data_IF_142802570159
#
_entry.id   IF_142802570159
#
_cell.length_a   1.000
_cell.length_b   1.000
_cell.length_c   1.000
_cell.angle_alpha   90.00
_cell.angle_beta   90.00
_cell.angle_gamma   90.00
#
_symmetry.space_group_name_H-M   'P 1'
#
loop_
_entity.id
_entity.type
_entity.pdbx_description
1 polymer ?
#
# COMPACT_ATOMS: atom_id res chain seq x y z
N UNK A 1 18.18 -4.00 -5.10
CA UNK A 1 16.71 -4.01 -5.75
C UNK A 1 15.70 -4.51 -4.74
N UNK A 2 14.72 -3.06 -3.83
CA UNK A 2 14.00 -3.17 -3.08
C UNK A 2 12.75 -3.24 -3.88
N UNK A 3 11.53 -3.64 -3.28
CA UNK A 3 10.42 -3.97 -4.14
C UNK A 3 9.42 -4.44 -2.91
N UNK A 4 8.17 -3.28 -3.16
CA UNK A 4 7.35 -3.24 -1.43
C UNK A 4 6.27 -4.09 -2.50
N UNK A 5 5.18 -4.68 -1.76
CA UNK A 5 4.37 -5.61 -2.58
C UNK A 5 3.33 -5.68 -1.42
N UNK A 6 2.24 -5.42 -1.69
CA UNK A 6 1.05 -5.37 -0.92
C UNK A 6 -0.07 -5.94 -1.70
N UNK A 7 -0.41 -7.18 -1.30
CA UNK A 7 -2.22 -7.93 -1.72
C UNK A 7 -3.29 -8.09 -0.69
N UNK A 8 -4.65 -7.52 -1.31
CA UNK A 8 -5.79 -7.62 -0.10
C UNK A 8 -7.14 -8.32 -1.36
N UNK A 9 -7.82 -9.17 -0.46
CA UNK A 9 -9.23 -9.46 -0.94
C UNK A 9 -10.10 -8.66 -1.00
N UNK A 10 -11.25 -7.69 -1.78
CA UNK A 10 -11.96 -6.93 -1.35
C UNK A 10 -13.64 -7.51 -1.85
N UNK A 11 -14.35 -7.50 -1.00
CA UNK A 11 -16.13 -8.13 -1.38
C UNK A 11 -16.74 -7.19 -1.86
N UNK A 12 -15.84 -6.72 -3.30
CA UNK A 12 -15.89 -5.57 -3.93
C UNK A 12 -16.05 -5.82 -5.44
N UNK A 13 -16.94 -5.72 -6.75
CA UNK A 13 -16.70 -5.82 -7.81
C UNK A 13 -15.51 -5.02 -8.70
N UNK A 14 -14.44 -5.51 -9.39
CA UNK A 14 -13.61 -4.93 -10.08
C UNK A 14 -13.73 -3.17 -10.25
N UNK A 15 -14.64 -2.94 -11.08
CA UNK A 15 -14.90 -1.79 -11.67
C UNK A 15 -15.27 -0.44 -10.21
N UNK A 16 -15.67 -1.09 -8.98
CA UNK A 16 -15.29 -0.20 -7.98
C UNK A 16 -14.78 0.18 -7.83
N UNK A 17 -13.33 -0.51 -7.35
CA UNK A 17 -11.83 -0.65 -7.11
C UNK A 17 -11.51 0.39 -8.26
N UNK A 18 -11.60 0.03 -9.28
CA UNK A 18 -11.22 0.70 -10.52
C UNK A 18 -11.09 1.97 -9.79
N UNK A 19 -12.55 2.39 -10.31
CA UNK A 19 -13.09 3.94 -9.74
C UNK A 19 -12.35 4.84 -8.58
N UNK A 20 -12.24 4.01 -7.46
CA UNK A 20 -11.85 4.09 -6.25
C UNK A 20 -10.63 4.17 -6.24
N UNK A 21 -9.39 4.19 -7.07
CA UNK A 21 -8.33 3.89 -7.56
C UNK A 21 -7.70 5.29 -8.91
N UNK A 22 -9.11 5.26 -9.61
CA UNK A 22 -8.62 6.00 -10.73
C UNK A 22 -9.25 7.40 -10.86
N UNK A 23 -9.86 7.62 -10.05
CA UNK A 23 -11.10 8.78 -9.94
C UNK A 23 -10.68 9.67 -8.85
N UNK A 24 -9.87 10.94 -8.80
CA UNK A 24 -9.21 11.79 -8.06
C UNK A 24 -10.02 12.68 -6.61
N UNK A 25 -11.14 12.45 -7.13
CA UNK A 25 -11.99 12.52 -6.40
C UNK A 25 -12.71 12.17 -4.95
N UNK A 26 -12.18 10.24 -5.31
CA UNK A 26 -12.25 9.12 -4.57
C UNK A 26 -11.00 9.31 -4.02
N UNK A 27 -9.88 8.80 -4.72
CA UNK A 27 -8.28 9.33 -4.03
C UNK A 27 -8.07 10.34 -2.51
N UNK A 28 -8.68 11.39 -2.90
CA UNK A 28 -8.31 12.21 -1.83
C UNK A 28 -9.82 11.77 -0.85
N UNK A 29 -10.64 11.20 -0.78
CA UNK A 29 -11.35 10.64 0.43
C UNK A 29 -10.45 9.33 0.92
N UNK A 30 -9.61 8.96 1.08
CA UNK A 30 -9.34 7.33 1.43
C UNK A 30 -7.83 7.54 1.46
N UNK A 31 -7.28 7.98 0.41
CA UNK A 31 -5.86 8.13 0.24
C UNK A 31 -5.03 8.79 0.85
N UNK A 32 -5.08 10.39 0.20
CA UNK A 32 -3.97 11.77 0.27
C UNK A 32 -4.70 12.66 -0.28
N UNK A 33 -4.52 13.83 -0.05
CA UNK A 33 -5.41 15.09 -1.05
C UNK A 33 -4.25 14.84 -2.03
N UNK A 34 -5.38 14.69 -3.30
CA UNK A 34 -4.80 14.35 -4.78
C UNK A 34 -5.44 15.23 -5.50
N UNK A 35 -4.58 15.97 -6.65
CA UNK A 35 -4.88 17.14 -7.42
C UNK A 35 -4.29 16.75 -8.56
N UNK A 36 -4.46 17.46 -9.83
CA UNK A 36 -3.99 17.53 -11.20
C UNK A 36 -2.44 18.69 -11.05
N UNK A 37 -1.29 17.80 -11.53
CA UNK A 37 -0.23 19.17 -11.18
C UNK A 37 -0.21 20.32 -12.35
N UNK A 38 -0.16 21.85 -11.44
CA UNK A 38 -0.48 22.66 -12.32
C UNK A 38 -0.47 22.88 -14.34
N UNK A 39 1.02 22.28 -14.31
CA UNK A 39 1.64 22.02 -15.71
C UNK A 39 1.35 21.16 -16.53
N UNK A 40 1.08 20.09 -16.10
CA UNK A 40 0.89 19.02 -16.50
C UNK A 40 -0.50 17.96 -15.84
N UNK A 41 -2.16 18.48 -16.65
CA UNK A 41 -2.94 17.84 -16.26
C UNK A 41 -3.63 16.23 -16.40
N UNK A 42 -2.29 15.65 -16.85
CA UNK A 42 -1.92 14.06 -17.01
C UNK A 42 -1.09 13.47 -16.10
N UNK A 43 -0.57 14.62 -15.17
CA UNK A 43 -0.08 14.20 -13.59
C UNK A 43 -0.70 14.08 -12.82
N UNK A 44 -0.50 13.43 -11.50
CA UNK A 44 -1.63 13.99 -10.25
C UNK A 44 0.26 14.10 -9.16
N UNK A 45 -0.11 15.24 -8.59
CA UNK A 45 0.58 15.91 -7.09
C UNK A 45 -0.43 15.05 -6.47
N UNK A 46 0.18 13.66 -5.46
CA UNK A 46 -0.36 13.47 -3.99
C UNK A 46 0.55 13.71 -3.00
N UNK A 47 -0.28 14.14 -1.83
CA UNK A 47 -0.01 14.83 -0.49
C UNK A 47 0.70 14.11 0.38
N UNK A 48 1.63 13.33 0.21
CA UNK A 48 2.21 12.36 1.02
C UNK A 48 3.32 13.00 2.01
N UNK A 49 3.74 14.11 1.88
CA UNK A 49 4.68 14.71 2.57
C UNK A 49 4.42 14.59 4.10
N UNK A 50 5.46 13.63 5.01
CA UNK A 50 5.29 13.80 6.46
C UNK A 50 4.44 12.22 6.67
N UNK A 51 4.02 11.35 5.66
CA UNK A 51 3.23 9.99 6.07
C UNK A 51 4.45 9.10 6.61
N UNK A 52 3.84 8.09 7.07
CA UNK A 52 5.35 7.15 7.53
C UNK A 52 5.80 6.46 5.96
N UNK A 53 6.90 6.53 5.36
CA UNK A 53 7.20 6.14 4.10
C UNK A 53 7.75 7.10 3.41
N UNK A 54 7.62 8.26 3.56
CA UNK A 54 7.55 9.35 2.36
C UNK A 54 8.03 10.37 3.24
N UNK A 55 8.90 10.84 2.35
CA UNK A 55 9.77 12.19 2.94
C UNK A 55 9.53 13.78 2.12
N UNK A 56 8.49 13.06 1.07
CA UNK A 56 8.37 14.46 -0.38
C UNK A 56 6.74 13.91 -0.57
N UNK A 57 5.99 14.94 -1.41
CA UNK A 57 4.77 14.68 -2.16
C UNK A 57 5.37 14.14 -2.99
N UNK A 58 4.17 13.01 -3.82
CA UNK A 58 4.95 12.27 -4.74
C UNK A 58 3.97 12.63 -5.97
N UNK A 59 4.71 13.11 -6.94
CA UNK A 59 4.21 12.97 -8.64
C UNK A 59 4.30 12.11 -9.82
N UNK A 60 2.55 11.68 -9.42
CA UNK A 60 2.49 10.37 -10.01
C UNK A 60 2.23 10.87 -11.59
N UNK A 61 2.84 10.24 -12.53
CA UNK A 61 2.69 9.90 -13.80
C UNK A 61 1.65 8.91 -14.63
N UNK A 62 0.47 9.01 -14.97
CA UNK A 62 0.16 7.73 -15.31
C UNK A 62 1.02 7.08 -17.04
N UNK A 63 1.07 5.68 -16.80
CA UNK A 63 1.83 5.06 -18.05
C UNK A 63 1.45 4.14 -18.74
N UNK A 64 0.66 3.35 -17.88
CA UNK A 64 -0.73 1.86 -18.28
C UNK A 64 -1.48 2.38 -17.95
N UNK A 65 -2.81 2.14 -18.45
CA UNK A 65 -4.64 2.11 -17.74
C UNK A 65 -5.37 1.39 -18.50
N UNK A 66 -5.19 -0.01 -18.20
CA UNK A 66 -6.41 -1.06 -18.96
C UNK A 66 -6.97 -1.36 -17.79
N UNK A 67 -8.54 -0.95 -17.97
CA UNK A 67 -9.93 -0.54 -17.06
C UNK A 67 -10.06 -1.94 -16.97
N UNK A 68 -11.04 -2.57 -16.16
CA UNK A 68 -10.34 -2.50 -14.97
C UNK A 68 -9.21 -3.32 -13.93
N UNK A 69 -8.63 -3.86 -14.74
CA UNK A 69 -7.69 -4.97 -14.61
C UNK A 69 -6.04 -4.52 -14.43
N UNK A 70 -5.45 -3.55 -14.68
CA UNK A 70 -3.91 -2.54 -14.66
C UNK A 70 -3.63 -1.30 -14.44
N UNK A 71 -3.29 -0.73 -13.49
CA UNK A 71 -2.64 0.82 -13.40
C UNK A 71 -1.45 0.52 -13.56
N UNK A 72 -0.69 1.03 -14.02
CA UNK A 72 1.14 1.63 -13.54
C UNK A 72 1.28 3.38 -13.88
N UNK A 73 1.74 3.38 -13.27
CA UNK A 73 2.13 4.97 -12.30
C UNK A 73 4.24 4.94 -12.28
N UNK A 74 4.48 5.97 -12.70
CA UNK A 74 6.01 6.67 -12.70
C UNK A 74 5.60 7.56 -11.69
N UNK A 75 6.07 7.19 -10.38
CA UNK A 75 6.14 8.21 -9.00
C UNK A 75 7.23 8.64 -8.07
N UNK A 76 7.25 10.04 -8.86
CA UNK A 76 8.68 10.99 -8.32
C UNK A 76 8.48 11.36 -7.52
N UNK A 77 9.27 11.00 -5.84
CA UNK A 77 9.49 11.43 -4.86
C UNK A 77 10.80 12.39 -4.15
N UNK A 78 11.05 13.48 -4.37
CA UNK A 78 12.16 14.29 -4.24
C UNK A 78 13.49 13.94 -5.74
N UNK A 79 14.35 13.40 -5.08
CA UNK A 79 15.42 12.91 -6.17
C UNK A 79 14.91 11.20 -6.27
N UNK A 80 14.45 10.17 -5.53
CA UNK A 80 13.69 9.11 -5.96
C UNK A 80 12.92 8.95 -6.97
N UNK A 81 13.02 7.90 -7.82
CA UNK A 81 11.91 7.34 -9.05
C UNK A 81 11.90 5.85 -9.02
N UNK A 82 10.11 5.62 -8.49
CA UNK A 82 8.95 4.24 -8.41
C UNK A 82 8.61 4.51 -9.48
N UNK A 83 8.06 2.65 -9.66
CA UNK A 83 7.07 2.69 -10.49
C UNK A 83 6.11 2.04 -9.57
N UNK A 84 4.58 2.31 -9.43
CA UNK A 84 3.76 1.74 -8.81
C UNK A 84 2.98 1.01 -9.77
N UNK A 85 2.58 -0.29 -9.72
CA UNK A 85 1.92 -1.10 -10.65
C UNK A 85 0.70 -1.65 -9.69
N UNK A 86 -1.16 -1.63 -10.16
CA UNK A 86 -1.92 -1.80 -9.00
C UNK A 86 -2.23 -3.11 -10.08
N UNK A 87 -3.06 -3.94 -9.75
CA UNK A 87 -3.57 -5.31 -10.41
C UNK A 87 -4.57 -5.32 -9.99
N UNK A 88 -6.06 -5.47 -10.70
CA UNK A 88 -7.28 -6.59 -9.95
C UNK A 88 -7.34 -7.24 -10.77
N UNK A 89 -7.33 -8.54 -10.03
CA UNK A 89 -7.55 -9.60 -10.11
C UNK A 89 -9.65 -10.12 -9.71
N UNK A 90 -10.47 -10.72 -10.86
CA UNK A 90 -11.88 -10.60 -10.16
C UNK A 90 -11.50 -12.01 -9.74
N UNK A 91 -12.73 -12.08 -8.38
CA UNK A 91 -12.61 -13.34 -7.38
C UNK A 91 -13.98 -13.42 -6.99
N UNK A 92 -14.39 -14.73 -6.48
CA UNK A 92 -15.51 -15.85 -6.52
C UNK A 92 -16.48 -14.64 -5.70
N UNK A 93 -15.65 -13.95 -4.89
CA UNK A 93 -16.89 -12.67 -4.25
C UNK A 93 -16.48 -11.46 -4.28
N UNK A 94 -16.13 -11.23 -5.36
CA UNK A 94 -15.40 -9.74 -5.60
C UNK A 94 -13.75 -9.90 -6.23
N UNK A 95 -13.07 -9.01 -5.94
CA UNK A 95 -11.84 -8.97 -6.42
C UNK A 95 -10.89 -9.03 -5.41
N UNK A 96 -9.52 -9.58 -5.82
CA UNK A 96 -7.66 -9.46 -5.48
C UNK A 96 -7.62 -7.53 -6.19
N UNK A 97 -6.70 -6.68 -5.02
CA UNK A 97 -5.88 -5.67 -5.23
C UNK A 97 -4.51 -6.24 -5.20
N UNK A 98 -3.27 -6.61 -5.67
CA UNK A 98 -2.50 -6.31 -5.69
C UNK A 98 -1.50 -4.99 -5.96
N UNK A 99 -1.10 -5.09 -5.00
CA UNK A 99 0.02 -2.95 -5.38
C UNK A 99 1.18 -3.42 -4.89
N UNK A 100 2.17 -2.80 -6.21
CA UNK A 100 3.41 -3.33 -5.89
C UNK A 100 4.69 -2.21 -6.52
N UNK A 101 5.49 -1.65 -6.03
CA UNK A 101 6.06 -0.54 -6.14
C UNK A 101 7.71 -1.23 -5.86
N UNK A 102 8.24 -0.77 -7.60
CA UNK A 102 9.62 -0.88 -7.17
C UNK A 102 10.68 0.38 -7.71
N UNK A 103 11.37 0.17 -6.66
CA UNK A 103 12.31 1.46 -7.01
C UNK A 103 13.21 1.52 -8.30
N UNK A 104 13.59 2.39 -9.03
CA UNK A 104 14.10 2.28 -10.18
C UNK A 104 15.68 3.61 -9.94
N UNK A 105 15.13 4.35 -9.37
CA UNK A 105 16.15 5.73 -9.20
C UNK A 105 15.97 5.55 -7.71
N UNK A 106 17.52 6.48 -7.03
CA UNK A 106 17.14 6.79 -5.95
C UNK A 106 17.89 5.29 -4.89
N UNK A 107 17.80 5.65 -3.61
CA UNK A 107 17.46 4.77 -2.62
C UNK A 107 16.64 4.42 -1.70
N UNK A 108 15.83 3.03 -0.66
CA UNK A 108 15.06 3.34 0.12
C UNK A 108 16.52 2.79 1.75
N UNK A 109 16.46 2.90 2.66
CA UNK A 109 17.04 2.45 3.53
C UNK A 109 15.44 1.32 4.59
N UNK A 110 16.31 0.33 4.69
CA UNK A 110 15.14 -0.63 5.60
C UNK A 110 14.24 -0.03 6.12
N UNK A 111 14.37 0.81 7.60
CA UNK A 111 13.55 1.38 8.09
C UNK A 111 12.06 2.26 7.62
N UNK A 112 12.94 2.95 6.23
CA UNK A 112 11.71 3.57 5.06
C UNK A 112 10.96 2.65 4.46
N UNK A 113 11.44 1.34 3.96
CA UNK A 113 10.90 0.80 3.15
C UNK A 113 9.63 -0.30 4.07
N UNK A 114 10.41 -0.20 5.39
CA UNK A 114 9.25 -1.26 5.99
C UNK A 114 8.25 0.13 6.26
N UNK A 115 8.15 1.24 6.80
CA UNK A 115 6.92 2.33 7.01
C UNK A 115 6.48 2.65 5.70
N UNK A 116 6.85 2.40 4.87
CA UNK A 116 6.28 2.77 2.86
C UNK A 116 5.41 1.30 2.67
N UNK A 117 5.82 0.20 3.23
CA UNK A 117 5.01 -1.12 3.02
C UNK A 117 3.76 -1.61 4.36
N UNK A 118 4.13 -0.29 5.55
CA UNK A 118 2.81 -1.02 6.61
C UNK A 118 1.98 0.33 6.53
N UNK A 119 2.54 1.47 5.38
CA UNK A 119 1.74 2.60 5.10
C UNK A 119 0.55 2.14 3.76
N UNK A 120 1.37 1.68 2.90
CA UNK A 120 0.35 0.75 1.94
C UNK A 120 -0.84 -0.31 2.43
N UNK A 121 -0.34 -0.86 3.19
CA UNK A 121 -1.41 -2.35 3.79
C UNK A 121 -2.19 -1.15 4.19
N UNK A 122 -1.62 -0.61 5.71
CA UNK A 122 -2.88 0.29 6.30
C UNK A 122 -3.87 1.10 5.59
N UNK A 123 -3.37 1.50 4.24
CA UNK A 123 -4.18 1.72 3.01
C UNK A 123 -5.71 1.27 2.36
N UNK A 124 -4.46 0.27 1.73
CA UNK A 124 -5.16 -0.75 0.89
C UNK A 124 -6.15 -1.48 1.78
N UNK A 125 -5.64 -2.44 3.30
CA UNK A 125 -6.62 -3.07 4.20
C UNK A 125 -8.04 -2.26 4.78
N UNK A 126 -7.55 -1.18 5.28
CA UNK A 126 -8.68 -0.10 6.25
C UNK A 126 -9.22 0.71 5.42
N UNK A 127 -8.40 1.82 5.18
CA UNK A 127 -8.81 3.02 4.32
C UNK A 127 -9.74 2.62 3.06
N UNK A 128 -9.08 1.58 2.23
CA UNK A 128 -9.90 1.77 0.71
C UNK A 128 -11.27 0.53 0.88
N UNK A 129 -11.46 -0.34 1.82
CA UNK A 129 -12.80 -1.11 2.10
C UNK A 129 -13.98 0.07 2.67
N UNK A 130 -13.41 0.70 3.44
CA UNK A 130 -14.57 2.04 4.17
C UNK A 130 -15.15 3.04 2.83
N UNK A 131 -14.29 3.80 1.78
CA UNK A 131 -14.66 4.41 0.44
C UNK A 131 -15.37 2.95 -0.32
N UNK A 132 -15.25 2.12 -0.22
CA UNK A 132 -15.80 0.87 -1.39
C UNK A 132 -16.98 0.78 -0.77
N UNK A 133 -17.37 0.47 0.55
CA UNK A 133 -19.15 0.09 1.61
C UNK A 133 -19.43 1.98 1.08
N UNK A 134 -19.15 2.87 1.30
CA UNK A 134 -19.56 3.92 1.14
C UNK A 134 -20.25 4.37 0.00
N UNK A 135 -19.31 3.96 -1.14
CA UNK A 135 -19.58 3.47 -2.67
C UNK A 135 -20.95 2.83 -2.72
N UNK A 136 -20.86 1.47 -2.38
CA UNK A 136 -21.69 0.66 -1.90
C UNK A 136 -22.98 0.90 -2.29
N UNK A 137 -22.77 2.15 -0.99
CA UNK A 137 -24.07 2.60 -0.19
C UNK A 137 -24.61 3.28 -1.07
N UNK A 138 -23.76 4.62 -1.68
CA UNK A 138 -24.54 5.13 -2.35
C UNK A 138 -25.36 4.82 -3.45
N UNK A 139 -24.82 3.40 -3.99
CA UNK A 139 -25.75 3.28 -5.02
C UNK A 139 -26.59 2.72 -4.78
N UNK A 140 -26.92 2.27 -3.20
CA UNK A 140 -28.81 1.72 -3.13
C UNK A 140 -29.14 3.01 -2.63
N UNK A 141 -28.97 3.98 -2.73
CA UNK A 141 -30.06 5.19 -1.96
C UNK A 141 -30.41 5.95 -3.80
N UNK A 142 -28.97 6.19 -4.61
CA UNK A 142 -29.63 6.67 -5.73
C UNK A 142 -30.84 5.97 -6.50
N UNK A 143 -30.59 4.45 -5.89
CA UNK A 143 -31.44 3.39 -6.49
C UNK A 143 -32.93 3.63 -5.73
N UNK A 144 -32.77 3.93 -4.95
CA UNK A 144 -34.52 4.69 -4.37
C UNK A 144 -35.03 5.86 -4.23
N UNK A 145 -34.21 6.80 -4.86
CA UNK A 145 -34.92 7.82 -5.62
C UNK A 145 -35.18 7.79 -6.84
N UNK A 146 -34.55 6.80 -7.77
CA UNK A 146 -35.19 6.46 -8.91
C UNK A 146 -36.91 5.93 -8.70
N UNK A 147 -36.42 4.85 -7.34
CA UNK A 147 -37.31 4.06 -7.47
C UNK A 147 -38.91 5.09 -6.72
N UNK A 148 -39.88 5.25 -7.60
CA UNK A 148 -41.00 6.56 -7.12
C UNK A 148 -41.17 6.21 -6.03
N UNK A 149 -41.19 7.53 -5.19
CA UNK A 149 -42.40 8.16 -4.17
C UNK A 149 -43.41 7.74 -4.18
N UNK A 150 -43.96 6.64 -3.12
CA UNK A 150 -45.34 5.56 -3.39
C UNK A 150 -45.42 4.82 -4.22
N UNK A 151 -45.11 3.26 -4.37
CA UNK A 151 -45.21 2.17 -4.88
C UNK A 151 -46.20 2.05 -3.62
N UNK A 152 -47.49 2.66 -3.96
CA UNK A 152 -48.88 2.35 -3.39
C UNK A 152 -49.27 0.56 -2.86
N UNK A 153 -49.20 0.27 -2.43
CA UNK A 153 -49.85 -0.91 -2.11
C UNK A 153 -51.09 -1.65 -2.65
N UNK A 154 -50.41 -2.40 -3.72
CA UNK A 154 -52.11 -2.94 -4.61
C UNK A 154 -52.96 -3.52 -3.86
N UNK A 155 -54.43 -2.44 -3.38
CA UNK A 155 -55.00 -2.70 -2.99
C UNK A 155 -56.07 -3.61 -3.78
N UNK A 156 -56.38 -4.77 -3.29
CA UNK A 156 -56.96 -5.91 -3.66
C UNK A 156 -58.17 -5.54 -3.84
N UNK A 157 -58.77 -5.02 -4.71
CA UNK A 157 -60.18 -4.70 -5.15
C UNK A 157 -60.63 -6.43 -5.53
N UNK A 158 -61.10 -7.04 -4.38
CA UNK A 158 -61.98 -8.51 -5.24
C UNK A 158 -63.52 -8.18 -5.40
N UNK A 159 -63.31 -7.50 -6.29
CA UNK A 159 -65.01 -7.66 -7.73
C UNK A 159 -64.88 -8.86 -8.94
N UNK A 160 -65.59 -9.45 -9.10
CA UNK A 160 -66.02 -10.47 -9.93
C UNK A 160 -66.39 -9.56 -11.42
N UNK A 161 -66.62 -10.94 -12.56
CA UNK A 161 -67.32 -10.55 -13.18
C UNK A 161 -67.34 -9.89 -14.42
N UNK A 162 -68.09 -10.52 -16.15
CA UNK A 162 -68.34 -9.37 -16.87
C UNK A 162 -66.97 -10.03 -18.16
N UNK A 163 -67.72 -11.21 -18.82
CA UNK A 163 -67.73 -11.60 -20.27
C UNK A 163 -66.74 -10.79 -21.31
N UNK A 164 -65.79 -11.38 -21.50
CA UNK A 164 -65.24 -11.71 -23.16
C UNK A 164 -65.14 -10.36 -24.00
N UNK A 165 -64.79 -10.57 -25.19
CA UNK A 165 -64.65 -9.83 -26.69
C UNK A 165 -65.12 -8.16 -27.33
N UNK A 166 -63.57 -7.64 -26.92
CA UNK A 166 -63.54 -7.35 -28.65
C UNK A 166 -61.87 -7.35 -28.89
N UNK A 167 -60.75 -7.56 -28.18
CA UNK A 167 -59.45 -7.77 -28.83
C UNK A 167 -58.59 -8.00 -29.95
N UNK A 168 -59.43 -6.86 -31.16
CA UNK A 168 -58.60 -6.72 -32.31
C UNK A 168 -58.67 -5.23 -32.83
N UNK A 169 -59.25 -4.27 -32.64
CA UNK A 169 -59.48 -2.66 -33.03
C UNK A 169 -59.01 -1.56 -32.58
N UNK A 170 -58.39 -2.05 -31.16
CA UNK A 170 -57.16 -0.39 -30.70
C UNK A 170 -55.88 -0.51 -30.88
N UNK A 171 -55.44 -1.42 -31.93
CA UNK A 171 -53.57 -1.96 -32.48
C UNK A 171 -53.91 -0.54 -33.42
N UNK A 172 -54.42 0.34 -33.87
CA UNK A 172 -53.94 1.05 -35.52
C UNK A 172 -54.07 2.39 -35.13
N UNK A 173 -54.62 3.03 -33.84
CA UNK A 173 -54.67 4.49 -32.89
C UNK A 173 -53.43 5.08 -32.54
N UNK A 174 -52.77 4.13 -31.52
CA UNK A 174 -51.75 4.41 -30.97
C UNK A 174 -50.53 4.91 -31.99
N UNK A 175 -50.11 3.71 -33.29
CA UNK A 175 -48.83 3.95 -33.85
C UNK A 175 -48.83 5.20 -34.73
N UNK A 176 -50.56 5.89 -34.72
CA UNK A 176 -50.12 7.30 -35.94
C UNK A 176 -49.70 8.11 -34.87
N UNK A 177 -49.88 8.42 -33.41
CA UNK A 177 -49.68 8.80 -32.70
C UNK A 177 -47.91 8.76 -32.19
N UNK A 178 -47.39 8.06 -32.57
CA UNK A 178 -45.79 7.92 -32.44
C UNK A 178 -45.33 8.51 -33.09
N UNK A 179 -45.50 8.12 -34.73
CA UNK A 179 -44.74 9.39 -35.76
C UNK A 179 -45.19 10.88 -35.90
N UNK A 180 -46.04 11.20 -35.06
CA UNK A 180 -46.30 12.71 -35.20
C UNK A 180 -45.14 13.48 -34.15
N UNK A 181 -44.62 12.92 -32.52
CA UNK A 181 -44.23 13.61 -32.01
C UNK A 181 -42.64 13.42 -32.55
N UNK A 182 -41.85 12.53 -33.41
CA UNK A 182 -40.25 12.42 -33.43
C UNK A 182 -40.31 13.71 -34.44
N UNK A 183 -41.22 14.24 -34.89
CA UNK A 183 -41.15 15.62 -36.10
C UNK A 183 -40.97 16.50 -35.67
N UNK A 184 -41.52 16.68 -34.40
CA UNK A 184 -41.49 18.33 -33.50
C UNK A 184 -40.26 18.19 -32.71
N UNK A 185 -39.69 17.15 -32.28
CA UNK A 185 -38.37 17.23 -31.38
C UNK A 185 -37.28 17.63 -32.37
N UNK A 186 -36.97 17.48 -33.24
CA UNK A 186 -35.91 17.51 -34.20
C UNK A 186 -35.67 18.98 -34.31
N UNK A 187 -36.30 19.92 -34.66
CA UNK A 187 -36.93 21.39 -35.01
C UNK A 187 -35.86 22.29 -33.54
N UNK A 188 -35.98 21.99 -32.32
CA UNK A 188 -35.56 22.85 -31.28
C UNK A 188 -34.06 22.58 -30.85
N UNK A 189 -33.13 21.58 -31.08
CA UNK A 189 -32.22 21.36 -30.10
C UNK A 189 -30.72 22.48 -31.67
N UNK A 190 -31.60 23.12 -33.09
CA UNK A 190 -30.63 23.52 -33.37
C UNK A 190 -30.13 25.38 -33.73
N UNK A 191 -30.74 25.70 -32.42
CA UNK A 191 -31.39 27.42 -31.88
C UNK A 191 -30.61 27.74 -30.98
N UNK A 192 -30.36 27.29 -29.51
CA UNK A 192 -29.67 27.61 -28.24
C UNK A 192 -28.37 27.00 -28.48
N UNK A 193 -27.64 28.58 -28.43
CA UNK A 193 -26.13 28.60 -27.50
C UNK A 193 -26.49 29.85 -26.83
N UNK A 194 -26.46 29.87 -25.38
CA UNK A 194 -26.21 30.90 -24.90
C UNK A 194 -24.37 31.52 -24.69
N UNK A 195 -24.45 32.73 -25.37
CA UNK A 195 -22.98 33.25 -25.07
C UNK A 195 -22.15 33.07 -23.25
N UNK A 196 -20.98 33.58 -23.30
CA UNK A 196 -20.79 33.33 -21.92
C UNK A 196 -20.37 34.72 -21.81
N UNK A 197 -20.73 35.14 -20.80
CA UNK A 197 -20.76 36.25 -19.61
C UNK A 197 -19.80 36.64 -18.83
N UNK A 198 -18.22 37.58 -18.64
CA UNK A 198 -17.76 37.54 -17.71
C UNK A 198 -18.58 38.79 -16.57
N UNK A 199 -19.01 38.64 -15.36
CA UNK A 199 -18.68 39.68 -14.40
C UNK A 199 -17.59 40.29 -14.31
N UNK A 200 -17.72 41.89 -14.83
CA UNK A 200 -16.77 42.67 -14.42
C UNK A 200 -16.89 43.47 -12.93
N UNK A 201 -15.51 44.27 -12.30
CA UNK A 201 -15.85 44.70 -11.58
C UNK A 201 -16.44 45.62 -11.10
N UNK A 202 -17.16 46.11 -9.71
CA UNK A 202 -16.80 46.46 -8.53
C UNK A 202 -17.70 46.56 -7.23
N UNK A 203 -17.38 46.67 -5.78
CA UNK A 203 -15.82 47.22 -4.85
C UNK A 203 -16.28 46.33 -4.14
N UNK A 204 -15.48 47.42 -2.81
CA UNK A 204 -15.11 48.17 -2.54
C UNK A 204 -13.45 47.66 -1.06
N UNK A 205 -12.74 48.70 -1.49
CA UNK A 205 -11.52 48.35 -0.09
C UNK A 205 -11.55 49.19 1.46
N UNK A 206 -10.88 47.92 1.86
CA UNK A 206 -10.39 48.57 3.11
C UNK A 206 -9.05 48.34 3.44
N UNK A 207 -8.39 49.28 3.75
CA UNK A 207 -6.74 48.41 4.11
C UNK A 207 -6.44 48.44 5.52
N UNK A 208 -5.90 47.39 5.31
CA UNK A 208 -4.90 46.93 6.90
C UNK A 208 -3.84 47.67 6.39
N UNK A 209 -3.18 48.29 7.91
CA UNK A 209 -1.69 48.98 7.67
C UNK A 209 -0.66 48.20 7.85
N UNK A 210 0.59 48.26 7.17
CA UNK A 210 1.37 47.91 7.48
C UNK A 210 2.62 48.36 8.11
N UNK A 211 3.22 47.75 9.36
CA UNK A 211 4.23 47.98 10.13
C UNK A 211 5.58 47.34 9.49
N UNK A 212 6.80 47.59 8.82
CA UNK A 212 7.63 47.14 8.22
C UNK A 212 8.90 47.28 9.25
N UNK A 213 9.48 46.54 9.31
CA UNK A 213 10.66 46.33 9.81
C UNK A 213 11.36 46.78 11.61
N UNK A 214 11.46 45.81 11.96
CA UNK A 214 12.92 45.92 12.74
C UNK A 214 13.55 44.65 13.42
N UNK A 215 14.70 44.82 12.62
CA UNK A 215 15.57 43.73 13.59
C UNK A 215 16.20 43.36 14.79
N UNK A 216 16.18 42.21 15.32
CA UNK A 216 16.67 42.20 16.27
C UNK A 216 17.09 40.64 16.96
N UNK A 217 18.26 40.02 16.06
CA UNK A 217 18.71 38.70 16.85
C UNK A 217 18.81 38.51 17.88
N UNK A 218 18.79 37.17 18.67
CA UNK A 218 19.13 37.07 20.18
C UNK A 218 20.34 35.60 19.65
N UNK A 219 21.72 36.29 20.58
CA UNK A 219 22.99 35.78 20.52
C UNK A 219 22.90 34.16 20.81
N UNK A 220 23.75 33.30 20.52
CA UNK A 220 23.78 31.77 21.14
C UNK A 220 24.18 31.35 22.15
N UNK A 221 23.37 31.03 22.75
CA UNK A 221 24.07 30.53 24.20
C UNK A 221 24.96 28.67 24.12
N UNK A 222 26.01 28.75 24.59
CA UNK A 222 26.60 27.30 24.33
C UNK A 222 26.68 26.55 25.52
N UNK A 223 26.26 25.39 25.33
CA UNK A 223 26.16 24.39 26.52
C UNK A 223 27.36 23.56 26.43
N UNK A 224 28.09 23.59 27.62
CA UNK A 224 29.68 22.97 28.07
C UNK A 224 29.42 21.41 27.63
N UNK A 225 30.79 21.52 26.92
CA UNK A 225 31.11 20.02 27.15
C UNK A 225 32.60 19.72 27.64
N UNK A 226 32.22 18.74 28.98
CA UNK A 226 33.53 18.25 29.64
C UNK A 226 35.25 19.37 29.44
N UNK A 227 35.78 19.13 30.61
CA UNK A 227 36.71 18.59 30.70
C UNK A 227 37.36 18.71 32.58
N UNK A 228 37.56 17.64 33.27
CA UNK A 228 38.56 17.55 34.23
C UNK A 228 39.81 17.22 33.84
N UNK A 229 40.35 18.25 34.64
CA UNK A 229 41.85 18.23 34.54
C UNK A 229 42.63 17.36 34.93
N UNK A 230 43.49 16.57 34.20
CA UNK A 230 44.75 15.93 34.99
C UNK A 230 45.83 16.38 34.06
N UNK A 231 46.52 16.51 34.76
CA UNK A 231 48.46 16.91 33.35
C UNK A 231 49.23 15.16 34.15
N UNK A 232 49.99 15.20 33.08
CA UNK A 232 51.47 15.21 33.81
C UNK A 232 52.37 14.78 32.28
N UNK A 233 53.20 14.96 32.07
CA UNK A 233 54.22 15.30 30.36
C UNK A 233 55.68 14.10 31.34
N UNK A 234 55.98 13.07 30.48
CA UNK A 234 57.37 12.60 30.06
C UNK A 234 57.92 11.78 29.17
N UNK A 235 57.97 11.97 28.16
CA UNK A 235 58.77 10.93 27.22
C UNK A 235 60.44 10.93 28.03
N UNK A 236 61.07 10.35 28.16
CA UNK A 236 61.36 9.51 26.57
C UNK A 236 61.68 7.78 27.10
N UNK A 237 61.94 7.16 25.73
CA UNK A 237 62.82 5.80 25.69
C UNK A 237 64.12 5.76 25.64
N UNK A 238 64.54 4.45 26.45
CA UNK A 238 65.24 3.58 25.53
C UNK A 238 65.03 2.28 25.49
N UNK A 239 65.04 1.75 24.44
CA UNK A 239 65.23 -0.21 24.18
C UNK A 239 66.45 -0.28 25.04
N UNK A 240 66.46 -1.65 25.41
CA UNK A 240 67.47 -2.65 24.76
C UNK A 240 66.41 -4.26 24.88
N UNK A 241 66.49 -5.38 23.96
CA UNK A 241 65.66 -6.36 23.88
C UNK A 241 67.21 -7.54 24.49
N UNK A 242 67.54 -8.42 25.10
CA UNK A 242 66.58 -9.73 24.09
C UNK A 242 66.15 -10.64 25.02
N UNK A 243 65.23 -12.12 24.53
CA UNK A 243 64.98 -13.47 24.76
C UNK A 243 64.38 -14.00 26.03
N UNK A 244 63.60 -14.23 25.77
CA UNK A 244 63.24 -15.59 26.71
C UNK A 244 62.05 -16.72 25.95
N UNK A 245 61.88 -17.70 25.40
CA UNK A 245 61.24 -18.40 24.51
C UNK A 245 61.66 -19.82 25.39
N UNK A 246 60.18 -19.91 25.53
CA UNK A 246 59.67 -21.52 25.32
C UNK A 246 58.78 -21.62 24.82
N UNK A 247 58.22 -22.99 24.23
CA UNK A 247 56.83 -24.15 24.10
C UNK A 247 55.67 -23.36 23.75
N UNK A 248 55.62 -23.99 22.30
CA UNK A 248 54.63 -24.38 21.63
C UNK A 248 53.02 -24.51 22.47
N UNK A 249 51.67 -24.30 22.42
CA UNK A 249 51.07 -24.52 22.95
C UNK A 249 49.84 -24.51 22.39
N UNK A 250 49.47 -25.63 20.78
CA UNK A 250 48.07 -25.56 20.14
C UNK A 250 47.33 -25.90 20.97
N UNK A 251 45.73 -25.20 20.10
CA UNK A 251 44.74 -26.11 20.28
C UNK A 251 44.21 -26.04 22.10
N UNK A 252 44.07 -24.64 22.04
CA UNK A 252 43.00 -24.26 22.87
C UNK A 252 41.77 -23.97 21.36
N UNK A 253 41.28 -24.78 20.87
CA UNK A 253 40.15 -25.14 19.93
C UNK A 253 39.28 -24.10 20.55
N UNK A 254 39.11 -22.95 20.09
CA UNK A 254 37.65 -22.16 20.22
C UNK A 254 36.34 -22.81 19.56
N UNK A 255 35.61 -23.02 20.79
CA UNK A 255 34.13 -23.77 20.39
C UNK A 255 33.87 -22.82 18.65
N UNK A 256 33.63 -23.55 17.33
CA UNK A 256 32.95 -22.28 16.69
C UNK A 256 32.04 -22.12 16.54
N UNK A 257 32.19 -20.47 16.05
CA UNK A 257 30.87 -19.46 16.39
C UNK A 257 29.36 -19.89 15.91
N UNK A 258 28.85 -19.71 16.77
CA UNK A 258 27.74 -20.28 16.43
C UNK A 258 27.10 -20.08 14.82
N UNK A 259 26.54 -21.26 14.31
CA UNK A 259 25.61 -20.82 13.32
C UNK A 259 24.95 -19.71 13.42
N UNK A 260 24.00 -19.08 12.28
CA UNK A 260 22.70 -18.08 12.29
C UNK A 260 21.81 -18.39 13.66
N UNK A 261 21.29 -18.09 14.46
CA UNK A 261 20.60 -17.73 15.24
C UNK A 261 19.12 -17.22 14.18
N UNK A 262 17.79 -18.41 14.38
CA UNK A 262 16.78 -17.23 13.91
C UNK A 262 15.77 -17.25 15.29
N UNK A 263 14.52 -16.25 15.10
CA UNK A 263 13.47 -16.30 15.97
C UNK A 263 12.21 -15.99 14.76
N UNK A 264 11.12 -16.88 15.34
CA UNK A 264 9.83 -16.97 14.30
C UNK A 264 8.80 -16.60 15.32
N UNK A 265 8.26 -15.52 14.92
CA UNK A 265 6.84 -14.78 15.35
C UNK A 265 5.80 -15.05 14.24
N UNK A 266 4.11 -15.19 14.65
CA UNK A 266 3.47 -15.00 13.63
C UNK A 266 2.76 -13.38 14.33
N UNK A 267 3.20 -12.65 13.27
CA UNK A 267 2.79 -11.22 13.08
C UNK A 267 1.15 -10.56 12.67
N UNK A 268 0.19 -11.53 12.36
CA UNK A 268 -1.00 -11.82 12.26
C UNK A 268 -1.33 -12.82 11.75
N UNK A 269 -2.46 -13.48 12.30
CA UNK A 269 -3.48 -14.34 12.42
C UNK A 269 -4.81 -13.75 11.34
N UNK A 270 -4.97 -14.76 10.61
CA UNK A 270 -6.31 -14.36 9.66
C UNK A 270 -7.06 -15.66 9.22
N UNK A 271 -8.12 -15.45 8.23
CA UNK A 271 -9.16 -17.04 8.65
C UNK A 271 -8.33 -17.09 7.04
N UNK A 272 -7.90 -18.52 7.15
CA UNK A 272 -7.36 -19.69 6.24
C UNK A 272 -5.85 -18.62 5.92
N UNK A 273 -4.87 -18.36 7.33
CA UNK A 273 -3.96 -17.99 6.51
C UNK A 273 -3.15 -17.41 8.19
N UNK A 274 -2.12 -16.76 7.78
CA UNK A 274 -1.43 -16.12 9.20
C UNK A 274 0.00 -15.08 8.38
N UNK A 275 0.65 -14.26 8.78
CA UNK A 275 1.79 -13.57 8.54
C UNK A 275 2.80 -14.36 9.58
N UNK A 276 4.05 -14.65 9.08
CA UNK A 276 5.15 -14.86 9.99
C UNK A 276 5.86 -13.77 9.66
N UNK A 277 6.88 -13.56 10.32
CA UNK A 277 8.05 -13.36 10.52
C UNK A 277 9.02 -13.80 11.01
N UNK A 278 10.41 -14.06 10.30
CA UNK A 278 11.93 -14.80 11.09
C UNK A 278 13.17 -14.07 11.07
N UNK A 279 13.17 -13.61 12.19
CA UNK A 279 14.86 -12.93 12.70
C UNK A 279 15.58 -13.44 12.33
N UNK A 280 16.60 -13.40 11.66
CA UNK A 280 17.47 -14.19 11.61
C UNK A 280 18.71 -13.16 12.42
N UNK A 281 19.79 -13.71 13.22
CA UNK A 281 21.08 -12.55 13.77
C UNK A 281 22.23 -13.40 13.60
N UNK A 282 23.55 -12.68 13.16
CA UNK A 282 24.45 -13.29 13.10
C UNK A 282 25.51 -13.06 14.46
N UNK A 283 25.41 -13.71 15.34
CA UNK A 283 26.18 -13.00 16.53
C UNK A 283 27.90 -13.40 15.92
N UNK A 284 28.43 -13.87 14.60
CA UNK A 284 29.72 -14.09 14.06
C UNK A 284 30.36 -12.75 13.64
N UNK A 285 31.46 -12.32 13.86
CA UNK A 285 32.41 -11.15 13.59
C UNK A 285 32.64 -11.48 12.52
N UNK A 286 32.20 -11.47 10.96
CA UNK A 286 31.90 -11.48 9.36
C UNK A 286 30.43 -11.38 9.16
N UNK A 287 30.21 -11.09 8.19
CA UNK A 287 29.13 -10.75 7.53
C UNK A 287 29.06 -12.24 7.31
N UNK A 288 27.47 -12.65 6.50
CA UNK A 288 27.65 -14.25 6.28
C UNK A 288 26.23 -14.24 5.37
N UNK A 289 27.06 -15.07 4.52
CA UNK A 289 26.28 -14.97 2.80
C UNK A 289 25.44 -16.66 2.45
N UNK A 290 24.73 -16.49 1.89
CA UNK A 290 24.07 -17.82 1.19
C UNK A 290 23.18 -18.83 2.35
N UNK A 291 22.78 -18.09 3.50
CA UNK A 291 21.94 -18.72 4.51
C UNK A 291 20.53 -19.11 3.95
N UNK A 292 20.40 -20.08 4.79
CA UNK A 292 18.86 -20.87 4.45
C UNK A 292 18.00 -21.36 5.33
N UNK A 293 16.80 -20.71 5.46
CA UNK A 293 16.28 -20.75 6.36
C UNK A 293 14.73 -22.09 5.62
N UNK A 294 14.52 -23.12 6.48
CA UNK A 294 13.34 -24.20 6.14
C UNK A 294 12.12 -23.69 6.92
N UNK A 295 11.24 -23.44 6.40
CA UNK A 295 10.40 -23.67 6.76
C UNK A 295 9.04 -24.70 6.30
N UNK A 296 8.47 -25.27 7.28
CA UNK A 296 7.29 -26.15 7.13
C UNK A 296 5.73 -25.95 7.29
N UNK A 297 4.95 -25.94 6.14
CA UNK A 297 3.37 -25.17 6.71
C UNK A 297 2.62 -26.70 6.41
N UNK A 298 1.80 -26.20 6.83
CA UNK A 298 0.25 -27.42 6.35
C UNK A 298 0.59 -28.15 4.98
N UNK A 299 -0.15 -29.17 5.33
CA UNK A 299 -0.42 -30.15 3.68
C UNK A 299 -0.92 -29.44 2.63
N UNK A 300 -2.05 -28.45 3.11
CA UNK A 300 -2.12 -27.73 2.04
C UNK A 300 -1.66 -26.43 1.94
N UNK A 301 -0.86 -25.93 2.62
CA UNK A 301 -0.87 -24.46 2.74
C UNK A 301 -0.16 -23.70 1.52
N UNK A 302 -0.28 -22.97 0.71
CA UNK A 302 0.29 -22.09 -0.10
C UNK A 302 1.33 -20.88 0.40
N UNK A 303 2.65 -20.62 0.12
CA UNK A 303 3.36 -19.45 0.31
C UNK A 303 2.54 -18.23 -0.62
N UNK A 304 2.16 -17.29 0.21
CA UNK A 304 1.80 -15.58 -0.57
C UNK A 304 3.02 -14.49 -1.00
N UNK A 305 2.82 -13.52 -0.59
CA UNK A 305 3.96 -12.71 -0.65
C UNK A 305 5.30 -13.11 0.38
N UNK A 306 6.21 -12.31 0.15
CA UNK A 306 7.64 -12.19 0.87
C UNK A 306 8.31 -11.09 0.76
N UNK A 307 9.05 -10.77 1.61
CA UNK A 307 9.39 -9.12 1.92
C UNK A 307 10.63 -9.83 2.67
N UNK A 308 11.94 -9.19 2.30
CA UNK A 308 12.91 -9.39 2.52
C UNK A 308 13.93 -10.33 2.32
N UNK A 309 13.25 -11.37 1.72
CA UNK A 309 13.90 -12.61 1.17
C UNK A 309 13.30 -12.73 0.12
N UNK A 310 14.31 -13.74 -0.96
CA UNK A 310 13.47 -15.40 -1.73
C UNK A 310 12.79 -16.32 -0.79
N UNK A 311 11.91 -16.67 -1.64
CA UNK A 311 11.06 -17.83 -1.05
C UNK A 311 10.62 -19.07 -1.88
N UNK A 312 11.21 -20.09 -1.70
CA UNK A 312 10.53 -20.90 -2.86
C UNK A 312 10.22 -22.34 -1.76
N UNK A 313 9.25 -22.86 -2.65
CA UNK A 313 7.53 -23.71 -1.37
C UNK A 313 7.93 -25.14 -2.40
N UNK A 314 8.74 -26.35 -1.70
CA UNK A 314 8.28 -27.94 -2.63
C UNK A 314 7.60 -28.46 -1.59
N UNK A 315 6.17 -28.53 -1.50
CA UNK A 315 5.15 -29.45 -1.24
C UNK A 315 4.94 -28.49 0.38
N UNK A 316 5.18 -29.29 1.08
CA UNK A 316 5.24 -28.57 2.93
C UNK A 316 6.22 -27.55 3.05
N UNK A 317 7.66 -27.73 2.62
CA UNK A 317 8.58 -26.76 2.41
C UNK A 317 8.73 -26.04 1.88
N UNK A 318 8.59 -24.67 2.57
CA UNK A 318 9.78 -23.54 1.88
C UNK A 318 10.46 -23.53 2.34
N UNK A 319 11.82 -23.08 1.03
CA UNK A 319 13.20 -22.60 1.54
C UNK A 319 12.91 -21.31 1.18
N UNK A 320 13.92 -20.76 2.31
CA UNK A 320 14.01 -18.99 2.14
C UNK A 320 15.26 -18.90 1.94
N UNK A 321 16.02 -17.82 1.11
CA UNK A 321 17.52 -17.87 0.91
C UNK A 321 17.19 -15.55 0.69
N UNK A 322 18.45 -14.96 1.07
CA UNK A 322 18.51 -13.60 1.32
C UNK A 322 19.81 -12.80 1.03
N UNK A 323 19.54 -11.50 1.29
CA UNK A 323 20.60 -10.54 1.41
C UNK A 323 21.98 -11.03 2.32
N UNK A 324 23.19 -10.67 2.42
CA UNK A 324 24.00 -11.05 3.51
C UNK A 324 23.65 -10.71 4.77
N UNK A 325 23.62 -11.41 6.01
CA UNK A 325 23.80 -10.65 7.46
C UNK A 325 24.68 -10.43 8.18
N UNK A 326 24.82 -9.22 8.45
CA UNK A 326 26.00 -8.40 8.53
C UNK A 326 27.08 -9.07 10.02
N UNK A 327 27.74 -8.47 10.15
CA UNK A 327 28.50 -8.97 11.30
C UNK A 327 28.02 -8.63 12.90
N UNK A 328 27.60 -9.02 13.59
CA UNK A 328 26.87 -8.91 14.94
C UNK A 328 25.48 -8.54 14.44
N UNK A 329 24.99 -8.22 13.15
CA UNK A 329 23.82 -7.94 13.17
C UNK A 329 22.72 -8.80 12.65
N UNK A 330 21.43 -8.29 12.41
CA UNK A 330 20.17 -9.20 12.28
C UNK A 330 19.41 -8.58 10.82
N UNK A 331 18.73 -9.34 10.70
CA UNK A 331 17.77 -9.07 9.14
C UNK A 331 16.34 -9.67 9.19
N UNK A 332 15.42 -9.10 9.16
CA UNK A 332 14.05 -9.73 9.28
C UNK A 332 13.65 -10.05 7.46
N UNK A 333 12.74 -10.77 7.62
CA UNK A 333 12.06 -11.11 6.42
C UNK A 333 10.62 -11.57 7.00
N UNK A 334 9.46 -11.59 5.78
CA UNK A 334 8.06 -11.77 6.49
C UNK A 334 7.42 -12.02 5.52
N UNK A 335 6.27 -13.14 5.57
CA UNK A 335 5.68 -14.07 4.59
C UNK A 335 4.63 -14.46 5.07
N UNK A 336 3.59 -13.61 3.71
CA UNK A 336 1.88 -14.16 4.30
C UNK A 336 1.70 -15.65 3.70
N UNK A 337 1.00 -16.64 4.60
CA UNK A 337 0.36 -17.94 4.21
C UNK A 337 -1.09 -18.31 4.17
N UNK A 338 -1.10 -19.23 3.52
CA UNK A 338 -2.96 -19.59 2.71
C UNK A 338 -2.73 -20.77 3.62
N UNK A 339 -3.26 -21.03 4.70
CA UNK A 339 -3.86 -22.81 4.65
C UNK A 339 -4.94 -22.67 5.32
N UNK A 340 -6.09 -23.63 3.62
CA UNK A 340 -7.35 -23.65 3.85
C UNK A 340 -7.77 -24.68 5.22
N UNK A 341 -6.79 -24.82 6.22
CA UNK A 341 -7.43 -25.19 7.69
C UNK A 341 -7.42 -23.95 8.31
N UNK A 342 -8.32 -23.33 8.98
CA UNK A 342 -8.61 -22.18 9.45
C UNK A 342 -8.33 -22.08 10.83
N UNK A 343 -7.60 -22.97 11.29
CA UNK A 343 -7.40 -23.24 12.81
C UNK A 343 -5.68 -22.89 12.65
N UNK A 344 -4.79 -22.81 11.40
CA UNK A 344 -3.56 -22.98 11.14
C UNK A 344 -3.20 -21.46 11.28
N UNK A 345 -2.55 -21.09 12.84
CA UNK A 345 -1.88 -19.48 12.84
C UNK A 345 -0.42 -19.46 13.17
N UNK A 346 0.13 -21.02 12.85
CA UNK A 346 1.80 -20.87 12.58
C UNK A 346 2.21 -22.48 11.72
N UNK A 347 3.69 -22.20 11.69
CA UNK A 347 4.34 -23.56 10.77
C UNK A 347 4.16 -24.27 11.79
N UNK A 348 4.18 -25.73 11.15
CA UNK A 348 4.97 -27.20 11.82
C UNK A 348 6.11 -27.03 12.08
N UNK A 349 7.41 -25.95 11.99
CA UNK A 349 8.54 -25.85 11.96
C UNK A 349 9.28 -24.83 11.23
N UNK A 350 10.47 -24.22 11.42
CA UNK A 350 11.34 -23.39 11.60
C UNK A 350 12.49 -24.03 11.78
N UNK A 351 13.97 -23.96 10.39
CA UNK A 351 14.75 -24.33 10.66
C UNK A 351 16.19 -23.20 10.02
N UNK A 352 17.27 -22.87 10.88
CA UNK A 352 18.26 -21.88 9.79
C UNK A 352 19.00 -22.60 9.67
N UNK A 353 20.07 -23.53 8.80
CA UNK A 353 20.99 -23.89 8.08
C UNK A 353 21.12 -25.31 9.44
N UNK A 354 19.72 -25.81 9.51
CA UNK A 354 19.57 -26.79 10.42
C UNK A 354 19.34 -27.20 11.67
N UNK A 355 19.50 -25.57 12.49
CA UNK A 355 19.58 -25.23 13.85
C UNK A 355 17.64 -24.25 14.00
N UNK A 356 16.81 -25.53 14.88
CA UNK A 356 15.87 -24.66 15.24
C UNK A 356 15.55 -23.41 15.12
N UNK A 357 14.75 -22.93 14.69
CA UNK A 357 14.25 -21.48 15.40
C UNK A 357 13.42 -20.91 16.58
N UNK A 358 13.72 -20.49 17.38
CA UNK A 358 13.06 -19.65 18.47
C UNK A 358 11.82 -19.14 18.22
N UNK A 359 10.80 -19.47 19.54
CA UNK A 359 9.47 -18.74 19.50
C UNK A 359 8.22 -19.21 18.79
N UNK A 360 8.46 -20.81 18.28
CA UNK A 360 7.70 -21.98 17.84
C UNK A 360 7.49 -23.17 18.35
#
# INVERSE_FOLDING_TARGET
>A
MIEIGTEVELFHPPARVWRALTDTAYLTKWFVETAPAADAPDRLLLRTAGLPGFDADVEATVVERQAPERLVLHCQEGDRQTVLTCTIAPTSHGCRLSLYEMLEQGEWNDEQGDRRAEQHEQALAVRLPAILDWLAFQQVDLRRAEGGLTAELPVVRLLGDGRARTRRLWAVVIGALTCLALLVGAGVWATRRPAAQLPDATAQSAPLVVPSATSRAPQPTPTRTAAAASRHSATPTPTPTPSATPSRTPSARTPAAPALTASYETVSDRLFGYRGAVTITNPGSAAKEGWTVLVTLGTRAEIGNVNGAEGKQNGQVVTFTGPAVPAGGSRTFRFDVRDPDASATAPNGCTIDGAACAGL
#
